data_IF_609329056377
#
_entry.id   IF_609329056377
#
_cell.length_a   1.000
_cell.length_b   1.000
_cell.length_c   1.000
_cell.angle_alpha   90.00
_cell.angle_beta   90.00
_cell.angle_gamma   90.00
#
_symmetry.space_group_name_H-M   'P 1'
#
loop_
_entity.id
_entity.type
_entity.pdbx_description
1 polymer ?
#
# COMPACT_ATOMS: atom_id res chain seq x y z
N UNK A 1 -14.94 0.41 -17.64
CA UNK A 1 -15.31 1.43 -15.92
C UNK A 1 -16.73 1.44 -15.35
N UNK A 2 -16.58 1.41 -14.00
CA UNK A 2 -17.38 1.38 -12.99
C UNK A 2 -18.30 2.07 -12.71
N UNK A 3 -19.32 2.68 -13.25
CA UNK A 3 -20.09 3.96 -12.66
C UNK A 3 -21.42 4.16 -11.83
N UNK A 4 -21.40 2.62 -10.94
CA UNK A 4 -22.31 2.64 -9.87
C UNK A 4 -22.09 2.31 -9.00
N UNK A 5 -22.77 2.08 -7.75
CA UNK A 5 -22.80 1.49 -6.70
C UNK A 5 -22.77 0.49 -6.59
N UNK A 6 -22.41 -1.15 -6.31
CA UNK A 6 -22.79 -2.33 -6.11
C UNK A 6 -21.32 -3.64 -5.80
N UNK A 7 -21.90 -4.67 -6.39
CA UNK A 7 -20.93 -5.61 -6.13
C UNK A 7 -20.42 -5.93 -7.69
N UNK A 8 -19.16 -6.46 -7.69
CA UNK A 8 -18.84 -6.81 -9.30
C UNK A 8 -17.88 -7.90 -8.88
N UNK A 9 -18.40 -8.91 -9.61
CA UNK A 9 -17.08 -10.26 -9.32
C UNK A 9 -16.51 -10.14 -10.64
N UNK A 10 -15.14 -10.28 -10.33
CA UNK A 10 -14.04 -10.28 -11.64
C UNK A 10 -13.43 -11.59 -11.06
N UNK A 11 -13.41 -11.81 -12.52
CA UNK A 11 -12.69 -13.85 -12.50
C UNK A 11 -12.39 -14.13 -13.86
N UNK A 12 -11.42 -14.98 -14.04
CA UNK A 12 -10.87 -15.19 -15.14
C UNK A 12 -9.56 -14.57 -15.46
N UNK A 13 -8.89 -14.54 -16.99
CA UNK A 13 -7.37 -14.11 -17.17
C UNK A 13 -8.31 -12.90 -18.39
N UNK A 14 -7.02 -12.09 -18.06
CA UNK A 14 -6.38 -10.58 -19.33
C UNK A 14 -5.59 -10.65 -19.40
N UNK A 15 -4.93 -10.49 -20.36
CA UNK A 15 -3.72 -10.06 -20.57
C UNK A 15 -3.11 -9.03 -21.32
N UNK A 16 -4.60 -8.07 -20.89
CA UNK A 16 -4.47 -6.42 -21.51
C UNK A 16 -6.00 -5.93 -21.19
N UNK A 17 -5.84 -5.12 -20.08
CA UNK A 17 -6.96 -4.83 -19.50
C UNK A 17 -6.94 -3.98 -18.31
N UNK A 18 -7.90 -3.23 -18.20
CA UNK A 18 -7.70 -2.22 -16.61
C UNK A 18 -9.51 -2.31 -16.10
N UNK A 19 -9.23 -1.85 -14.71
CA UNK A 19 -11.08 -1.85 -14.05
C UNK A 19 -10.57 -0.32 -13.64
N UNK A 20 -11.55 0.13 -14.27
CA UNK A 20 -11.53 1.80 -13.33
C UNK A 20 -12.94 2.05 -13.13
N UNK A 21 -12.80 2.33 -11.50
CA UNK A 21 -14.10 2.88 -10.78
C UNK A 21 -14.37 4.43 -11.17
N UNK A 22 -15.42 5.17 -11.54
CA UNK A 22 -14.94 6.21 -11.74
C UNK A 22 -14.97 7.32 -11.02
N UNK A 23 -14.79 8.88 -10.91
CA UNK A 23 -14.80 9.87 -9.80
C UNK A 23 -16.12 9.72 -9.54
N UNK A 24 -15.66 10.28 -7.65
CA UNK A 24 -17.16 10.55 -6.98
C UNK A 24 -17.81 9.06 -6.62
N UNK A 25 -18.00 7.84 -7.36
CA UNK A 25 -19.12 6.53 -7.17
C UNK A 25 -18.04 6.36 -5.63
N UNK A 26 -19.25 5.94 -5.03
CA UNK A 26 -18.91 5.37 -3.59
C UNK A 26 -19.55 3.97 -3.61
N UNK A 27 -19.65 2.89 -2.60
CA UNK A 27 -19.96 1.95 -2.36
C UNK A 27 -19.57 0.36 -3.52
N UNK A 28 -18.63 0.82 -4.08
CA UNK A 28 -18.08 -0.14 -4.61
C UNK A 28 -17.64 -1.54 -4.35
N UNK A 29 -17.46 -2.70 -4.30
CA UNK A 29 -17.04 -3.34 -3.87
C UNK A 29 -16.86 -4.36 -5.20
N UNK A 30 -14.90 -4.52 -5.50
CA UNK A 30 -14.38 -5.65 -5.91
C UNK A 30 -14.33 -6.62 -5.56
N UNK A 31 -14.75 -8.05 -6.02
CA UNK A 31 -14.87 -9.03 -5.50
C UNK A 31 -13.46 -9.95 -6.54
N UNK A 32 -12.19 -10.00 -6.17
CA UNK A 32 -11.85 -10.98 -7.50
C UNK A 32 -11.43 -12.52 -6.80
N UNK A 33 -11.88 -13.45 -7.72
CA UNK A 33 -12.42 -14.29 -7.62
C UNK A 33 -11.36 -15.50 -8.89
N UNK A 34 -10.34 -15.62 -8.08
CA UNK A 34 -9.28 -16.23 -9.11
C UNK A 34 -8.90 -15.20 -10.49
N UNK A 35 -9.00 -14.15 -10.39
CA UNK A 35 -8.42 -13.29 -11.58
C UNK A 35 -6.96 -13.27 -11.91
N UNK A 36 -6.58 -13.07 -13.01
CA UNK A 36 -5.25 -12.53 -13.62
C UNK A 36 -5.66 -11.91 -14.29
N UNK A 37 -5.06 -10.00 -13.98
CA UNK A 37 -5.26 -8.95 -15.43
C UNK A 37 -4.23 -8.08 -14.95
N UNK A 38 -3.57 -8.46 -16.41
CA UNK A 38 -2.66 -7.38 -16.57
C UNK A 38 -2.83 -6.61 -17.86
N UNK A 39 -1.75 -5.57 -17.40
CA UNK A 39 -2.39 -3.78 -18.49
C UNK A 39 -1.02 -3.72 -18.61
N UNK A 40 -1.08 -3.13 -20.03
CA UNK A 40 0.54 -3.15 -20.54
C UNK A 40 0.27 -1.24 -21.09
N UNK A 41 -0.30 -0.49 -20.46
CA UNK A 41 0.48 0.88 -20.18
C UNK A 41 -0.01 1.63 -19.36
N UNK A 42 -0.87 0.91 -18.14
CA UNK A 42 -1.82 1.54 -17.22
C UNK A 42 -2.13 0.88 -16.01
N UNK A 43 -2.47 1.50 -15.10
CA UNK A 43 -2.95 0.69 -14.02
C UNK A 43 -4.19 -0.52 -14.32
N UNK A 44 -3.64 -2.02 -13.54
CA UNK A 44 -4.82 -2.77 -13.29
C UNK A 44 -6.06 -2.55 -12.80
N UNK A 45 -5.66 -1.85 -11.85
CA UNK A 45 -7.12 -1.34 -11.15
C UNK A 45 -7.01 0.03 -11.39
N UNK A 46 -8.46 1.51 -10.94
CA UNK A 46 -7.63 2.63 -10.77
C UNK A 46 -8.98 2.69 -10.23
N UNK A 47 -8.89 3.31 -8.69
CA UNK A 47 -9.88 4.15 -8.14
C UNK A 47 -9.68 5.67 -8.03
N UNK A 48 -10.75 6.42 -9.23
CA UNK A 48 -10.76 7.45 -9.52
C UNK A 48 -10.93 8.46 -8.61
N UNK A 49 -10.09 9.96 -8.34
CA UNK A 49 -10.55 10.70 -7.25
C UNK A 49 -12.44 10.67 -6.30
N UNK A 50 -11.98 10.75 -5.39
CA UNK A 50 -13.08 10.98 -4.47
C UNK A 50 -14.00 9.59 -4.40
N UNK A 51 -13.74 8.39 -5.11
CA UNK A 51 -14.55 7.33 -4.59
C UNK A 51 -14.12 6.13 -3.68
N UNK A 52 -15.43 6.01 -3.58
CA UNK A 52 -15.54 4.76 -1.54
C UNK A 52 -15.25 3.26 -2.62
N UNK A 53 -14.44 2.21 -2.26
CA UNK A 53 -14.19 1.14 -2.80
C UNK A 53 -13.33 -0.13 -1.91
N UNK A 54 -14.28 -1.01 -1.79
CA UNK A 54 -13.74 -2.23 -0.88
C UNK A 54 -13.35 -3.51 -2.15
N UNK A 55 -11.69 -3.81 -2.20
CA UNK A 55 -11.09 -4.82 -2.83
C UNK A 55 -11.45 -5.92 -2.23
N UNK A 56 -11.79 -7.10 -2.65
CA UNK A 56 -11.64 -8.40 -1.71
C UNK A 56 -11.14 -9.43 -2.19
N UNK A 57 -10.11 -9.69 -1.80
CA UNK A 57 -9.85 -11.29 -2.41
C UNK A 57 -10.97 -12.69 -1.45
N UNK A 58 -11.32 -13.10 -2.89
CA UNK A 58 -12.18 -14.03 -2.57
C UNK A 58 -11.55 -15.43 -1.57
N UNK A 59 -12.33 -15.71 -0.65
CA UNK A 59 -12.03 -17.22 0.44
C UNK A 59 -11.49 -18.31 -0.74
N UNK A 60 -9.81 -18.54 -0.23
CA UNK A 60 -9.64 -19.79 -0.88
C UNK A 60 -9.59 -19.33 -2.79
N UNK A 61 -8.98 -18.01 -3.16
CA UNK A 61 -8.94 -18.00 -4.21
C UNK A 61 -7.09 -17.10 -4.71
N UNK A 62 -6.26 -17.49 -5.67
CA UNK A 62 -5.76 -16.62 -5.76
C UNK A 62 -5.37 -15.34 -7.06
N UNK A 63 -5.24 -13.77 -6.69
CA UNK A 63 -5.31 -13.18 -7.76
C UNK A 63 -4.17 -12.71 -8.43
N UNK A 64 -3.77 -12.28 -9.32
CA UNK A 64 -3.06 -11.47 -9.79
C UNK A 64 -2.74 -10.50 -10.64
N UNK A 65 -2.55 -9.57 -10.08
CA UNK A 65 -2.41 -8.10 -10.95
C UNK A 65 -1.27 -7.84 -11.62
N UNK A 66 -0.71 -7.19 -12.55
CA UNK A 66 0.66 -6.95 -13.36
C UNK A 66 0.30 -5.90 -14.01
N UNK A 67 1.31 -4.95 -13.70
CA UNK A 67 1.48 -3.86 -15.19
C UNK A 67 2.64 -3.91 -15.70
N UNK A 68 2.84 -3.30 -16.42
CA UNK A 68 4.00 -3.13 -17.57
C UNK A 68 5.26 -1.54 -16.98
N UNK A 69 6.13 -1.58 -17.52
CA UNK A 69 7.36 -0.85 -17.47
C UNK A 69 6.94 0.55 -17.85
N UNK A 70 5.80 0.50 -18.79
CA UNK A 70 5.35 1.29 -19.44
C UNK A 70 4.53 2.32 -18.62
N UNK A 71 4.28 1.78 -17.46
CA UNK A 71 2.92 2.53 -16.82
C UNK A 71 3.79 3.05 -15.51
N UNK A 72 4.48 3.91 -15.89
CA UNK A 72 5.93 4.92 -15.29
C UNK A 72 5.68 6.47 -16.15
N UNK A 73 5.23 6.90 -15.66
CA UNK A 73 5.17 8.35 -15.99
C UNK A 73 6.71 9.28 -16.47
N UNK A 74 7.42 8.94 -15.27
CA UNK A 74 9.19 9.22 -14.86
C UNK A 74 9.78 8.86 -16.05
N UNK A 75 9.76 7.82 -16.64
CA UNK A 75 10.26 6.25 -17.27
C UNK A 75 9.37 6.87 -18.93
N UNK A 76 8.41 6.84 -18.97
CA UNK A 76 7.68 7.01 -20.15
C UNK A 76 6.57 8.05 -20.16
N UNK A 77 7.49 9.52 -20.59
CA UNK A 77 6.83 10.41 -20.54
C UNK A 77 5.48 10.69 -21.29
N UNK A 78 5.43 10.29 -22.80
CA UNK A 78 4.76 10.12 -23.85
C UNK A 78 3.38 9.28 -23.66
N UNK A 79 3.81 8.64 -22.36
CA UNK A 79 2.30 7.85 -22.25
C UNK A 79 1.17 8.08 -21.03
N UNK A 80 0.42 9.05 -21.91
CA UNK A 80 -1.01 9.94 -21.03
C UNK A 80 -1.65 8.83 -20.03
N UNK A 81 -1.53 7.41 -20.33
CA UNK A 81 -2.09 6.29 -19.21
C UNK A 81 -1.68 5.98 -18.39
N UNK A 82 -0.50 6.48 -18.30
CA UNK A 82 0.66 5.85 -17.27
C UNK A 82 -0.16 6.45 -15.72
N UNK A 83 0.03 5.48 -14.96
CA UNK A 83 -0.47 5.55 -12.82
C UNK A 83 -0.04 5.11 -12.51
N UNK A 84 1.38 4.79 -12.61
CA UNK A 84 2.54 5.00 -11.75
C UNK A 84 2.22 3.39 -10.05
N UNK A 85 1.40 2.78 -10.36
CA UNK A 85 1.07 1.75 -9.60
C UNK A 85 0.21 1.00 -10.08
N UNK A 86 0.14 -0.80 -9.54
CA UNK A 86 -0.94 -1.58 -9.91
C UNK A 86 -2.41 -1.39 -9.66
N UNK A 87 -1.94 -0.61 -8.38
CA UNK A 87 -3.50 -0.21 -8.06
C UNK A 87 -3.43 1.02 -7.26
N UNK A 88 -3.83 2.06 -8.34
CA UNK A 88 -4.06 3.50 -8.57
C UNK A 88 -5.07 3.95 -7.49
N UNK A 89 -5.00 4.68 -6.18
CA UNK A 89 -6.18 5.23 -5.23
C UNK A 89 -5.82 6.67 -5.94
N UNK A 90 -6.80 7.42 -6.57
CA UNK A 90 -6.56 8.96 -6.77
C UNK A 90 -7.38 9.65 -5.48
N UNK A 91 -6.38 11.12 -5.47
CA UNK A 91 -6.87 12.19 -4.68
C UNK A 91 -8.34 11.60 -3.77
N UNK A 92 -8.24 12.26 -2.63
CA UNK A 92 -9.44 11.96 -2.16
C UNK A 92 -10.49 10.53 -1.93
N UNK A 93 -9.42 9.34 -2.72
CA UNK A 93 -10.20 8.39 -2.76
C UNK A 93 -10.04 7.09 -1.48
N UNK A 94 -11.17 6.60 -1.14
CA UNK A 94 -11.16 5.92 0.41
C UNK A 94 -11.03 4.06 -0.07
N UNK A 95 -10.13 3.65 0.77
CA UNK A 95 -9.96 2.30 -0.19
C UNK A 95 -9.83 1.26 0.75
N UNK A 96 -10.26 0.30 0.98
CA UNK A 96 -10.23 -0.89 1.64
C UNK A 96 -10.03 -2.12 0.84
N UNK A 97 -8.40 -2.47 1.15
CA UNK A 97 -8.38 -4.29 0.42
C UNK A 97 -8.52 -5.01 1.66
N UNK A 98 -8.99 -5.89 1.47
CA UNK A 98 -9.70 -7.33 2.35
C UNK A 98 -9.70 -8.71 2.17
N UNK A 99 -10.35 -9.69 2.78
CA UNK A 99 -10.96 -10.95 1.95
C UNK A 99 -10.07 -11.95 2.77
N UNK A 100 -9.94 -13.22 2.50
CA UNK A 100 -9.15 -14.49 3.30
C UNK A 100 -8.43 -15.18 2.04
N UNK A 101 -8.56 -14.23 0.95
CA UNK A 101 -8.06 -15.27 -0.48
C UNK A 101 -6.12 -14.63 -0.56
N UNK A 102 -5.56 -14.91 -1.30
CA UNK A 102 -3.90 -14.10 -1.73
C UNK A 102 -4.66 -13.34 -3.24
N UNK A 103 -4.17 -11.77 -2.97
CA UNK A 103 -3.34 -10.89 -3.72
C UNK A 103 -2.22 -10.71 -4.19
N UNK A 104 -1.45 -11.12 -5.59
CA UNK A 104 -0.49 -10.73 -5.72
C UNK A 104 -0.44 -9.59 -6.65
N UNK A 105 0.66 -8.70 -6.33
CA UNK A 105 0.73 -7.15 -7.39
C UNK A 105 2.55 -7.51 -7.88
N UNK A 106 2.63 -7.40 -9.11
CA UNK A 106 3.83 -7.33 -9.98
C UNK A 106 3.61 -5.95 -10.54
N UNK A 107 4.39 -5.23 -10.11
CA UNK A 107 5.22 -3.39 -10.44
C UNK A 107 5.97 -3.41 -10.96
N UNK A 108 5.46 -3.49 -12.00
CA UNK A 108 6.98 -3.59 -13.34
C UNK A 108 7.00 -1.81 -13.95
N UNK A 109 6.26 -1.00 -13.49
CA UNK A 109 6.59 0.21 -14.19
C UNK A 109 6.68 0.97 -12.45
N UNK A 110 6.54 1.11 -11.64
CA UNK A 110 6.60 1.74 -10.27
C UNK A 110 5.82 1.63 -9.16
N UNK A 111 4.89 1.23 -8.53
CA UNK A 111 4.84 1.24 -7.31
C UNK A 111 3.85 0.15 -7.28
N UNK A 112 3.72 -0.86 -6.33
CA UNK A 112 2.76 -1.56 -5.94
C UNK A 112 1.60 -1.17 -5.94
N UNK A 113 0.81 -0.25 -4.72
CA UNK A 113 0.22 0.57 -4.38
C UNK A 113 0.26 1.94 -4.28
N UNK A 114 -0.52 2.76 -5.51
CA UNK A 114 -0.40 4.20 -4.29
C UNK A 114 -1.72 4.89 -3.96
N UNK A 115 -1.49 5.59 -3.32
CA UNK A 115 -3.36 5.50 -2.83
C UNK A 115 -3.01 7.02 -1.99
N UNK A 116 -3.73 7.75 -2.44
CA UNK A 116 -4.40 8.81 -1.92
C UNK A 116 -3.93 10.01 -2.35
N UNK A 117 -3.85 11.46 -1.69
CA UNK A 117 -2.67 12.82 -2.29
C UNK A 117 -3.20 13.78 -1.08
N UNK A 118 -1.83 14.19 -0.46
CA UNK A 118 -1.30 14.99 0.58
C UNK A 118 -2.23 16.40 0.72
N UNK A 119 -2.34 16.63 -0.61
CA UNK A 119 -3.69 17.79 -0.67
C UNK A 119 -4.92 17.60 -0.76
N UNK A 120 -5.71 16.49 -0.04
CA UNK A 120 -6.72 16.26 0.24
C UNK A 120 -7.21 16.57 1.36
N UNK A 121 -8.16 17.10 1.73
CA UNK A 121 -8.62 17.56 3.41
C UNK A 121 -7.97 16.06 4.25
N UNK A 122 -7.36 16.67 5.25
CA UNK A 122 -7.28 15.45 6.44
C UNK A 122 -8.58 14.51 6.43
N UNK A 123 -8.34 13.29 6.05
CA UNK A 123 -9.24 12.18 6.87
C UNK A 123 -10.57 12.05 5.37
N UNK A 124 -9.92 12.56 4.15
CA UNK A 124 -10.99 11.78 2.93
C UNK A 124 -10.17 11.08 2.13
N UNK A 125 -9.33 11.25 2.19
CA UNK A 125 -8.43 9.88 1.80
C UNK A 125 -8.22 8.92 2.63
N UNK A 126 -8.15 7.57 2.29
CA UNK A 126 -7.42 6.24 3.28
C UNK A 126 -7.06 5.47 2.23
N UNK A 127 -6.25 4.13 3.11
CA UNK A 127 -5.95 2.97 2.42
C UNK A 127 -5.92 2.14 3.49
N UNK A 128 -7.18 1.03 4.22
CA UNK A 128 -6.62 -0.09 4.85
C UNK A 128 -7.05 -0.95 4.69
N UNK A 129 -5.90 -2.01 5.27
CA UNK A 129 -5.27 -3.39 4.75
C UNK A 129 -5.85 -4.43 5.69
N UNK A 130 -6.87 -5.87 5.57
CA UNK A 130 -6.81 -6.25 6.42
C UNK A 130 -7.36 -8.08 5.85
N UNK A 131 -7.31 -8.69 7.16
CA UNK A 131 -7.76 -10.52 6.73
C UNK A 131 -7.24 -11.26 5.56
N UNK A 132 -6.17 -10.30 4.12
CA UNK A 132 -5.74 -11.07 3.11
C UNK A 132 -4.85 -11.36 3.07
N UNK A 133 -3.88 -12.15 1.95
CA UNK A 133 -2.57 -12.71 1.87
C UNK A 133 -2.03 -11.69 0.34
N UNK A 134 -1.19 -10.23 0.91
CA UNK A 134 -0.92 -9.49 0.20
C UNK A 134 0.68 -9.61 -0.25
N UNK A 135 1.45 -9.78 -1.54
CA UNK A 135 2.46 -10.06 -1.95
C UNK A 135 2.40 -9.37 -2.89
N UNK A 136 3.12 -8.26 -2.99
CA UNK A 136 3.93 -7.19 -3.43
C UNK A 136 5.37 -7.45 -4.03
N UNK A 137 5.85 -7.52 -5.52
CA UNK A 137 6.89 -6.98 -5.83
C UNK A 137 6.77 -6.16 -6.70
N UNK A 138 7.75 -4.68 -6.14
CA UNK A 138 7.92 -3.40 -6.69
C UNK A 138 9.21 -3.36 -6.84
N UNK A 139 9.93 -3.60 -7.75
CA UNK A 139 11.57 -3.58 -8.21
C UNK A 139 12.22 -2.25 -8.79
N UNK A 140 11.00 -0.93 -9.12
CA UNK A 140 11.18 0.41 -9.08
C UNK A 140 11.16 1.00 -8.14
N UNK A 141 10.42 0.81 -7.48
CA UNK A 141 9.70 1.97 -6.30
C UNK A 141 9.26 1.13 -5.09
N UNK A 142 8.43 2.28 -4.48
CA UNK A 142 8.08 1.56 -3.09
C UNK A 142 6.59 0.22 -3.11
N UNK A 143 6.43 -0.70 -2.48
CA UNK A 143 5.87 -1.46 -2.21
C UNK A 143 4.28 -0.49 -1.88
N UNK A 144 4.10 -0.01 -1.10
CA UNK A 144 3.05 0.66 -1.02
C UNK A 144 3.29 2.34 -0.56
N UNK A 145 2.77 2.90 -1.55
CA UNK A 145 3.08 4.57 -1.18
C UNK A 145 1.54 5.25 -1.14
N UNK A 146 1.41 5.25 0.42
CA UNK A 146 0.00 6.03 0.57
C UNK A 146 0.29 7.61 0.79
N UNK A 147 -0.82 8.36 0.68
CA UNK A 147 -0.46 10.06 1.50
C UNK A 147 -0.74 10.18 1.97
N UNK A 148 -1.84 10.24 2.37
CA UNK A 148 -2.64 10.18 4.48
C UNK A 148 -2.39 9.42 5.28
N UNK A 149 -3.79 8.68 5.28
CA UNK A 149 -3.73 7.63 6.03
C UNK A 149 -3.89 6.32 5.21
N UNK A 150 -2.37 5.24 6.13
CA UNK A 150 -2.82 4.05 5.45
C UNK A 150 -2.86 3.35 7.15
N UNK A 151 -4.22 2.34 7.21
CA UNK A 151 -4.30 1.67 8.30
C UNK A 151 -3.76 0.00 8.00
N UNK A 152 -2.71 -0.55 8.41
CA UNK A 152 -2.72 -2.17 8.69
C UNK A 152 -3.36 -2.71 9.44
N UNK A 153 -4.28 -3.10 9.75
CA UNK A 153 -4.93 -3.83 10.77
C UNK A 153 -4.69 -4.90 10.95
N UNK A 154 -4.99 -6.35 10.17
CA UNK A 154 -4.15 -7.47 9.85
C UNK A 154 -3.84 -7.99 8.72
N UNK A 155 -3.69 -9.65 8.31
CA UNK A 155 -3.30 -10.13 7.41
C UNK A 155 -1.74 -10.52 7.19
N UNK A 156 -1.51 -11.01 6.01
CA UNK A 156 -0.04 -11.37 5.71
C UNK A 156 0.16 -10.80 4.43
N UNK A 157 1.37 -9.72 4.68
CA UNK A 157 1.77 -8.98 3.95
C UNK A 157 3.28 -9.39 3.53
N UNK A 158 3.64 -9.55 2.19
CA UNK A 158 4.91 -9.72 1.93
C UNK A 158 5.22 -8.40 0.90
N UNK A 159 6.67 -8.07 0.82
CA UNK A 159 6.90 -7.09 0.12
C UNK A 159 8.29 -7.18 -0.17
N UNK A 160 8.76 -7.17 -1.84
CA UNK A 160 10.36 -6.51 -2.04
C UNK A 160 9.87 -5.35 -3.10
N UNK A 161 10.82 -4.44 -2.83
CA UNK A 161 10.60 -3.13 -3.15
C UNK A 161 11.49 -2.37 -3.33
N UNK A 162 11.92 -1.61 -4.55
CA UNK A 162 13.55 -1.12 -4.62
C UNK A 162 13.63 0.21 -4.19
N UNK A 163 12.32 0.86 -3.86
CA UNK A 163 13.04 1.81 -2.80
C UNK A 163 11.57 1.35 -1.58
N UNK A 164 11.03 1.96 -1.16
CA UNK A 164 10.59 1.72 0.13
C UNK A 164 9.19 0.51 0.46
N UNK A 165 9.54 -0.20 1.70
CA UNK A 165 8.49 -0.90 1.60
C UNK A 165 7.38 -0.87 1.22
N UNK A 166 6.82 -0.02 2.59
CA UNK A 166 5.61 0.95 3.03
C UNK A 166 5.78 1.98 3.45
N UNK A 167 5.39 2.96 2.58
CA UNK A 167 5.64 4.57 2.85
C UNK A 167 4.37 5.07 3.11
N UNK A 168 4.00 5.93 4.05
CA UNK A 168 2.71 6.97 4.26
C UNK A 168 3.29 8.55 4.27
N UNK A 169 3.10 9.37 3.50
CA UNK A 169 2.93 10.88 3.71
C UNK A 169 3.40 11.57 4.91
N UNK A 170 1.66 10.62 5.51
CA UNK A 170 1.90 11.82 6.73
C UNK A 170 1.42 10.41 7.82
N UNK A 171 0.04 9.58 8.17
CA UNK A 171 0.31 8.68 9.37
C UNK A 171 -0.09 7.55 8.90
N UNK A 172 0.88 6.33 9.39
CA UNK A 172 0.64 4.74 9.31
C UNK A 172 0.15 4.50 10.70
N UNK A 173 -0.66 3.61 10.73
CA UNK A 173 -1.28 2.57 12.01
C UNK A 173 -0.96 0.98 11.47
N UNK A 174 0.17 0.31 12.15
CA UNK A 174 -0.16 -1.19 11.91
C UNK A 174 -0.52 -1.68 13.09
N UNK A 175 -1.55 -2.24 12.86
CA UNK A 175 -1.90 -3.34 14.37
C UNK A 175 -3.08 -2.72 14.91
N UNK A 176 -3.65 -3.38 16.24
CA UNK A 176 -4.11 -2.70 17.01
C UNK A 176 -4.03 -3.52 18.00
N UNK A 177 -3.96 -2.26 19.88
CA UNK A 177 -3.71 -2.32 20.63
C UNK A 177 -4.96 -4.11 21.23
N UNK A 178 -3.90 -4.79 21.79
CA UNK A 178 -4.45 -5.83 22.30
C UNK A 178 -5.45 -6.88 21.04
N UNK A 179 -4.62 -6.68 20.42
CA UNK A 179 -4.52 -8.10 18.71
C UNK A 179 -3.30 -8.35 18.65
N UNK A 180 -3.16 -9.78 18.00
CA UNK A 180 -2.04 -10.42 17.07
C UNK A 180 -1.68 -9.37 15.43
N UNK A 181 -2.57 -8.19 15.71
CA UNK A 181 -2.22 -7.71 14.49
C UNK A 181 -1.48 -8.34 13.40
N UNK A 182 -1.22 -7.45 12.13
CA UNK A 182 -0.87 -8.28 10.75
C UNK A 182 0.95 -9.09 10.80
N UNK A 183 0.97 -9.71 9.86
CA UNK A 183 2.43 -10.50 9.76
C UNK A 183 2.65 -9.56 8.70
N UNK A 184 3.95 -8.82 8.91
CA UNK A 184 4.78 -8.51 7.94
C UNK A 184 5.87 -8.85 7.57
N UNK A 185 6.30 -9.04 6.69
CA UNK A 185 7.43 -9.58 5.76
C UNK A 185 8.31 -8.45 5.01
N UNK A 186 9.08 -7.74 5.29
CA UNK A 186 9.61 -6.49 3.99
C UNK A 186 11.03 -7.53 3.58
N UNK A 187 10.96 -7.89 2.60
CA UNK A 187 12.52 -8.88 2.23
C UNK A 187 13.43 -8.17 2.13
N UNK A 188 12.95 -6.87 0.60
CA UNK A 188 14.13 -6.12 0.37
C UNK A 188 13.56 -4.56 0.02
N UNK A 189 14.17 -4.13 0.56
CA UNK A 189 13.52 -2.48 0.06
C UNK A 189 15.05 -1.33 0.50
N UNK A 190 14.65 -0.36 0.01
CA UNK A 190 15.55 0.91 0.71
C UNK A 190 15.21 1.41 2.47
N UNK A 191 13.94 2.38 2.02
CA UNK A 191 13.87 1.91 4.28
C UNK A 191 12.46 1.12 3.82
N UNK A 192 12.33 0.48 5.53
CA UNK A 192 11.08 -0.74 5.91
C UNK A 192 9.63 -0.15 5.95
N UNK A 193 9.38 0.51 6.79
CA UNK A 193 8.27 1.26 7.04
C UNK A 193 8.70 2.60 7.23
N UNK A 194 8.11 3.70 6.49
CA UNK A 194 8.64 4.76 7.07
C UNK A 194 6.71 5.75 6.48
N UNK A 195 7.18 7.00 7.37
CA UNK A 195 5.65 7.57 7.71
C UNK A 195 6.42 9.01 8.49
N UNK A 196 5.48 10.15 8.32
CA UNK A 196 5.56 11.01 9.36
C UNK A 196 5.18 10.91 10.96
N UNK A 197 4.24 10.09 10.65
CA UNK A 197 3.46 10.21 11.94
C UNK A 197 3.26 8.26 12.16
N UNK A 198 4.37 7.26 12.67
CA UNK A 198 4.22 6.14 12.27
C UNK A 198 3.74 5.49 14.05
N UNK A 199 2.86 4.96 13.86
CA UNK A 199 2.03 4.16 14.80
C UNK A 199 2.25 2.14 14.98
N UNK A 200 3.05 1.81 15.40
CA UNK A 200 2.97 0.03 15.80
C UNK A 200 2.21 0.36 17.17
N UNK A 201 1.42 -0.74 17.06
CA UNK A 201 0.39 -1.02 18.48
C UNK A 201 0.39 -2.78 17.98
N UNK A 202 0.80 -3.26 17.31
CA UNK A 202 0.94 -4.96 17.42
C UNK A 202 0.91 -5.70 16.13
N UNK A 203 1.83 -6.87 16.05
CA UNK A 203 2.15 -7.50 14.46
C UNK A 203 3.37 -8.33 14.77
N UNK A 204 4.23 -9.30 13.65
CA UNK A 204 5.26 -9.60 13.54
C UNK A 204 5.50 -9.24 12.49
N UNK A 205 6.35 -8.06 12.58
CA UNK A 205 6.99 -7.50 11.69
C UNK A 205 8.96 -7.63 11.42
N UNK A 206 8.98 -8.37 9.84
CA UNK A 206 10.49 -8.49 9.95
C UNK A 206 10.84 -7.98 8.40
N UNK A 207 12.08 -6.94 8.38
CA UNK A 207 12.21 -5.94 7.55
C UNK A 207 13.60 -6.39 7.76
N UNK A 208 13.82 -6.35 6.43
CA UNK A 208 15.17 -6.35 5.57
C UNK A 208 16.07 -5.20 4.38
N UNK A 209 16.22 -3.67 5.49
CA UNK A 209 16.77 -2.68 4.72
C UNK A 209 17.70 -2.31 4.34
N UNK A 210 18.23 -1.61 3.08
CA UNK A 210 19.34 -1.21 2.68
C UNK A 210 19.49 0.29 3.65
N UNK A 211 18.39 0.87 4.13
CA UNK A 211 18.82 2.46 4.53
C UNK A 211 17.63 1.76 5.97
N UNK A 212 17.27 2.70 6.56
CA UNK A 212 16.36 2.89 7.95
C UNK A 212 15.17 1.46 7.82
N UNK A 213 15.20 0.60 8.69
CA UNK A 213 14.10 -0.16 8.95
C UNK A 213 12.96 0.28 9.33
N UNK A 214 12.81 1.03 10.47
CA UNK A 214 11.57 1.99 10.68
C UNK A 214 12.01 4.10 10.67
N UNK A 215 11.42 4.60 9.69
CA UNK A 215 11.64 5.84 9.56
C UNK A 215 10.76 6.68 10.13
N UNK A 216 10.14 7.76 10.63
CA UNK A 216 9.66 8.83 10.93
C UNK A 216 10.03 10.18 10.44
N UNK A 217 10.05 9.80 9.08
CA UNK A 217 10.54 11.56 8.24
C UNK A 217 9.44 11.62 7.22
N UNK A 218 9.69 12.64 6.34
CA UNK A 218 8.70 13.30 5.06
C UNK A 218 9.98 14.58 5.39
N UNK A 219 10.44 14.87 3.73
CA UNK A 219 11.25 15.67 3.56
C UNK A 219 10.34 17.19 3.25
N UNK A 220 9.20 16.56 2.53
CA UNK A 220 8.30 17.98 2.16
C UNK A 220 7.25 18.21 3.22
N UNK A 221 7.69 17.73 4.35
CA UNK A 221 6.89 18.81 5.37
C UNK A 221 7.94 19.44 6.57
N UNK A 222 7.96 20.60 6.11
CA UNK A 222 8.77 21.67 6.85
C UNK A 222 7.69 22.18 8.36
N UNK A 223 8.32 21.85 9.26
CA UNK A 223 7.40 22.44 10.80
C UNK A 223 7.11 20.84 11.16
N UNK A 224 6.54 19.86 10.54
CA UNK A 224 5.96 19.40 11.18
C UNK A 224 6.43 18.45 12.58
N UNK A 225 5.46 18.26 13.32
CA UNK A 225 6.29 16.77 14.55
C UNK A 225 6.31 15.92 14.18
N UNK A 226 7.04 14.95 13.83
CA UNK A 226 7.28 14.03 13.17
C UNK A 226 7.10 12.86 14.37
N UNK A 227 6.47 11.43 14.27
CA UNK A 227 6.76 10.73 15.76
C UNK A 227 6.89 9.70 15.09
N UNK A 228 7.19 8.45 16.01
CA UNK A 228 7.46 7.30 15.87
C UNK A 228 6.97 6.28 16.96
N UNK A 229 5.60 6.47 17.38
CA UNK A 229 5.38 5.10 18.28
C UNK A 229 5.11 3.55 18.36
N UNK A 230 5.46 3.03 19.13
CA UNK A 230 5.94 1.25 19.24
C UNK A 230 5.10 1.18 21.03
N UNK A 231 4.13 0.59 20.48
CA UNK A 231 3.10 0.26 22.03
C UNK A 231 3.16 -1.34 22.36
N UNK A 232 3.25 -2.42 21.12
CA UNK A 232 3.28 -3.62 20.91
C UNK A 232 3.98 -3.97 19.72
N UNK A 233 3.94 -5.56 19.40
CA UNK A 233 4.54 -6.18 18.13
C UNK A 233 5.49 -6.82 18.57
N UNK A 234 6.21 -7.67 17.25
CA UNK A 234 7.06 -8.33 17.51
C UNK A 234 7.97 -8.02 16.39
N UNK A 235 8.92 -7.30 16.72
CA UNK A 235 10.19 -6.58 15.73
C UNK A 235 11.65 -6.75 15.50
N UNK A 236 11.49 -7.63 14.13
CA UNK A 236 12.89 -7.93 13.83
C UNK A 236 13.57 -7.13 12.41
N UNK A 237 14.36 -6.41 12.62
CA UNK A 237 15.51 -5.57 11.81
C UNK A 237 16.47 -5.94 11.79
N UNK A 238 16.76 -5.77 10.35
CA UNK A 238 18.24 -5.92 9.72
C UNK A 238 18.46 -5.04 8.20
N UNK A 239 19.12 -4.01 8.73
CA UNK A 239 19.76 -3.14 7.76
C UNK A 239 21.09 -3.07 7.52
N UNK A 240 21.66 -2.87 6.32
CA UNK A 240 22.88 -2.87 5.97
C UNK A 240 23.68 -1.28 5.71
N UNK A 241 22.93 -0.27 6.31
CA UNK A 241 23.38 1.20 5.94
C UNK A 241 23.17 1.51 6.63
N UNK A 242 21.16 1.94 7.19
CA UNK A 242 20.94 2.76 7.84
C UNK A 242 20.73 2.35 9.37
N UNK A 243 19.79 2.84 10.62
CA UNK A 243 19.70 2.76 11.25
C UNK A 243 18.39 1.23 11.64
N UNK A 244 18.41 0.81 12.98
CA UNK A 244 16.80 -0.07 12.68
C UNK A 244 15.84 0.64 13.32
N UNK A 245 15.53 1.92 14.06
CA UNK A 245 14.91 2.91 13.81
C UNK A 245 15.18 4.34 14.25
N UNK A 246 14.80 5.42 12.84
CA UNK A 246 15.11 6.53 12.98
C UNK A 246 13.92 7.37 13.29
N UNK A 247 13.98 8.95 13.79
CA UNK A 247 13.17 9.91 14.19
C UNK A 247 13.53 11.00 14.12
N UNK A 248 12.76 11.93 12.92
CA UNK A 248 13.00 13.33 12.90
C UNK A 248 12.16 14.14 14.00
N UNK A 249 11.89 13.48 14.82
CA UNK A 249 11.07 13.95 15.80
C UNK A 249 11.37 13.18 17.11
N UNK A 250 9.74 12.47 17.65
CA UNK A 250 9.60 12.29 18.61
C UNK A 250 9.99 10.29 18.62
N UNK A 251 10.12 9.86 19.44
CA UNK A 251 10.63 8.74 19.51
C UNK A 251 10.07 7.75 20.81
N UNK A 252 8.86 7.04 20.81
CA UNK A 252 8.29 6.46 22.07
C UNK A 252 7.89 4.95 21.86
N UNK A 253 8.43 3.87 22.60
CA UNK A 253 8.94 2.93 23.08
C UNK A 253 8.43 2.64 24.53
N UNK A 254 6.49 1.98 24.41
CA UNK A 254 6.15 1.24 25.55
C UNK A 254 5.90 0.13 25.41
N UNK A 255 6.10 -0.82 24.65
CA UNK A 255 5.91 -2.20 24.79
C UNK A 255 6.43 -2.65 23.58
N UNK A 256 6.30 -3.96 22.98
CA UNK A 256 6.82 -4.61 21.78
C UNK A 256 8.25 -5.43 22.44
N UNK A 257 8.68 -6.67 21.08
CA UNK A 257 10.02 -6.68 21.17
C UNK A 257 10.68 -7.21 20.16
#
# INVERSE_FOLDING_TARGET
TITAAGTYLLSGSCTDGSVKVKKGVTGVTLVLNGLTLTSTDTAPITCAKSSGITIVAAAGTVNTLTDSEQNNDDSYPDNENAENAVIKCKDGSQVTLRGSGTLNLIANGKNGIKAGATTAEEGEAWLTIRDLTLNIDAPVNDGINAEQLLTIESGTITVSAGDDGIHCDLTMNVGTEGTNGPTIVIEQCYEGLEAADLNIASGDITIHASDDCLNAANSDLSGYAFALNISGGTLVMDTTGGDGIDSNGSLTINGGT
#
